data_IF_733531199421
#
_entry.id   IF_733531199421
#
_cell.length_a   1.000
_cell.length_b   1.000
_cell.length_c   1.000
_cell.angle_alpha   90.00
_cell.angle_beta   90.00
_cell.angle_gamma   90.00
#
_symmetry.space_group_name_H-M   'P 1'
#
loop_
_entity.id
_entity.type
_entity.pdbx_description
1 polymer ?
#
# COMPACT_ATOMS: atom_id res chain seq x y z
N UNK A 1 -7.69 -8.20 16.73
CA UNK A 1 -6.66 -8.42 15.48
C UNK A 1 -7.47 -8.72 14.52
N UNK A 2 -7.54 -7.94 13.54
CA UNK A 2 -7.39 -8.08 12.57
C UNK A 2 -6.93 -8.98 11.58
N UNK A 3 -7.70 -10.16 11.06
CA UNK A 3 -7.08 -11.17 9.90
C UNK A 3 -6.82 -10.66 8.55
N UNK A 4 -6.03 -11.01 8.03
CA UNK A 4 -5.64 -10.25 6.60
C UNK A 4 -5.40 -11.22 5.37
N UNK A 5 -6.24 -10.96 4.34
CA UNK A 5 -6.06 -11.92 3.20
C UNK A 5 -4.03 -11.90 2.61
N UNK A 6 -2.89 -10.93 2.94
CA UNK A 6 -2.02 -11.13 2.79
C UNK A 6 -1.51 -12.14 3.58
N UNK A 7 -1.64 -12.81 4.95
CA UNK A 7 -1.11 -13.50 5.68
C UNK A 7 -1.02 -14.82 4.87
N UNK A 8 -1.95 -15.62 4.31
CA UNK A 8 -1.83 -16.22 3.40
C UNK A 8 -0.56 -16.59 2.16
N UNK A 9 -0.80 -15.11 1.36
CA UNK A 9 0.29 -14.76 0.88
C UNK A 9 1.74 -15.19 1.18
N UNK A 10 1.84 -14.24 2.60
CA UNK A 10 2.85 -14.28 3.88
C UNK A 10 3.75 -15.60 3.66
N UNK A 11 2.40 -16.78 4.25
CA UNK A 11 2.81 -18.10 4.52
C UNK A 11 3.37 -19.10 3.17
N UNK A 12 2.42 -18.60 2.34
CA UNK A 12 2.96 -19.18 0.77
C UNK A 12 4.19 -18.78 0.26
N UNK A 13 4.59 -17.61 0.36
CA UNK A 13 5.96 -16.66 0.17
C UNK A 13 6.67 -17.39 0.58
N UNK A 14 6.98 -17.55 1.96
CA UNK A 14 8.10 -18.40 2.82
C UNK A 14 7.94 -19.96 2.78
N UNK A 15 6.92 -20.58 1.85
CA UNK A 15 7.29 -21.84 1.67
C UNK A 15 8.02 -22.15 -0.05
N UNK A 16 7.67 -21.37 -0.38
CA UNK A 16 8.62 -21.26 -1.83
C UNK A 16 9.97 -21.26 -1.88
N UNK A 17 10.95 -22.04 -2.37
CA UNK A 17 11.97 -22.94 -2.63
C UNK A 17 12.89 -21.29 -3.12
N UNK A 18 12.46 -20.74 -4.21
CA UNK A 18 12.63 -19.65 -4.99
C UNK A 18 12.19 -18.14 -4.38
N UNK A 19 11.98 -18.35 -3.33
CA UNK A 19 11.60 -16.98 -2.86
C UNK A 19 12.89 -15.62 -2.81
N UNK A 20 11.92 -14.65 -3.52
CA UNK A 20 12.90 -13.22 -3.16
C UNK A 20 12.71 -12.75 -2.56
N UNK A 21 13.70 -11.56 -1.51
CA UNK A 21 13.20 -10.71 -0.70
C UNK A 21 11.62 -10.10 -1.18
N UNK A 22 10.77 -9.69 -0.07
CA UNK A 22 9.86 -9.45 -0.73
C UNK A 22 9.44 -7.90 -0.27
N UNK A 23 8.99 -7.12 -1.31
CA UNK A 23 8.71 -5.47 -0.72
C UNK A 23 7.17 -5.83 -0.88
N UNK A 24 6.68 -5.04 0.60
CA UNK A 24 5.40 -4.62 0.64
C UNK A 24 5.16 -3.41 0.34
N UNK A 25 4.78 -2.48 -0.57
CA UNK A 25 4.10 -1.14 -0.55
C UNK A 25 2.75 -1.13 -0.33
N UNK A 26 1.95 0.03 -0.14
CA UNK A 26 0.34 0.29 -0.01
C UNK A 26 0.74 1.91 0.67
N UNK A 27 -0.76 2.42 0.78
CA UNK A 27 -0.85 3.01 1.97
C UNK A 27 -0.21 3.53 3.01
N UNK A 28 0.20 4.64 3.59
CA UNK A 28 0.16 4.79 5.19
C UNK A 28 -0.98 4.39 5.86
N UNK A 29 -0.74 3.70 7.23
CA UNK A 29 -1.41 2.89 8.02
C UNK A 29 -2.77 1.91 7.40
N UNK A 30 -2.33 1.24 6.42
CA UNK A 30 -2.89 0.36 5.97
C UNK A 30 -2.55 -0.91 6.65
N UNK A 31 -1.49 -0.76 7.83
CA UNK A 31 -1.09 -2.07 8.78
C UNK A 31 0.42 -2.97 7.78
N UNK A 32 1.35 -2.49 6.90
CA UNK A 32 2.00 -3.09 6.40
C UNK A 32 3.18 -3.33 7.57
N UNK A 33 3.95 -2.55 8.33
CA UNK A 33 4.92 -3.00 9.81
C UNK A 33 4.22 -3.91 10.78
N UNK A 34 2.56 -3.88 10.77
CA UNK A 34 2.64 -4.44 11.92
C UNK A 34 2.20 -6.00 11.41
N UNK A 35 1.77 -6.32 10.29
CA UNK A 35 1.34 -7.43 9.71
C UNK A 35 3.21 -8.31 9.42
N UNK A 36 3.81 -7.70 8.78
CA UNK A 36 5.38 -8.16 8.59
C UNK A 36 5.46 -8.21 10.14
N UNK A 37 6.04 -7.68 10.85
CA UNK A 37 6.47 -8.02 12.37
C UNK A 37 5.68 -9.53 12.88
N UNK A 38 4.35 -9.27 12.74
CA UNK A 38 3.81 -10.36 13.32
C UNK A 38 3.78 -11.84 12.60
N UNK A 39 3.86 -11.53 11.12
CA UNK A 39 4.45 -13.08 10.81
C UNK A 39 5.69 -13.15 11.22
N UNK A 40 7.08 -12.64 11.35
CA UNK A 40 8.49 -12.69 11.52
C UNK A 40 8.27 -13.30 12.61
N UNK A 41 7.91 -12.90 13.70
CA UNK A 41 7.35 -13.19 15.23
C UNK A 41 7.29 -14.92 15.16
N UNK A 42 6.30 -14.65 14.32
CA UNK A 42 5.04 -16.42 14.59
C UNK A 42 6.15 -17.79 13.37
N UNK A 43 7.01 -16.76 12.20
CA UNK A 43 7.66 -17.77 11.63
C UNK A 43 9.28 -18.34 11.49
N UNK A 44 9.80 -17.19 12.47
CA UNK A 44 11.23 -17.26 12.59
C UNK A 44 12.01 -17.20 14.05
N UNK A 45 13.04 -17.61 14.22
CA UNK A 45 13.63 -18.03 15.33
C UNK A 45 14.27 -16.29 16.12
N UNK A 46 14.70 -15.74 14.94
CA UNK A 46 15.04 -14.33 14.76
C UNK A 46 14.69 -13.35 14.27
N UNK A 47 14.16 -12.21 14.66
CA UNK A 47 14.03 -11.19 13.64
C UNK A 47 14.47 -9.49 13.83
N UNK A 48 15.34 -9.62 13.04
CA UNK A 48 16.28 -8.01 12.44
C UNK A 48 14.95 -7.03 12.20
N UNK A 49 14.53 -5.89 13.31
CA UNK A 49 13.80 -5.32 12.73
C UNK A 49 14.45 -3.49 12.87
N UNK A 50 14.20 -3.00 11.72
CA UNK A 50 14.45 -1.65 11.22
C UNK A 50 13.43 -0.65 10.60
N UNK A 51 13.79 0.27 11.21
CA UNK A 51 12.80 1.57 10.46
C UNK A 51 13.85 2.92 10.14
N UNK A 52 13.65 3.09 8.73
CA UNK A 52 14.84 4.07 8.34
C UNK A 52 14.32 5.88 8.53
N UNK A 53 13.25 5.62 9.53
CA UNK A 53 12.96 6.94 9.13
C UNK A 53 12.80 7.23 10.65
N UNK A 54 12.63 6.11 11.86
CA UNK A 54 12.97 6.62 13.04
C UNK A 54 14.16 6.21 13.71
N UNK A 55 15.02 5.29 12.87
CA UNK A 55 16.71 5.43 13.35
C UNK A 55 17.26 5.48 11.96
N UNK A 56 17.68 6.85 11.42
CA UNK A 56 18.75 6.90 10.58
C UNK A 56 20.02 6.61 10.77
N UNK A 57 20.56 6.77 11.84
CA UNK A 57 21.35 6.30 11.85
C UNK A 57 21.97 4.58 11.43
N UNK A 58 21.07 3.56 11.18
CA UNK A 58 21.33 2.49 10.78
C UNK A 58 21.27 2.12 9.61
N UNK A 59 21.07 3.58 8.77
CA UNK A 59 21.40 3.31 7.24
C UNK A 59 22.87 3.49 7.17
N UNK A 60 23.90 3.59 7.98
CA UNK A 60 25.05 3.12 7.83
C UNK A 60 25.59 2.00 7.48
N UNK A 61 25.12 1.28 8.02
CA UNK A 61 25.05 -0.66 7.66
C UNK A 61 24.98 -1.17 6.06
N UNK A 62 24.45 -0.27 5.49
CA UNK A 62 24.47 -0.27 4.07
C UNK A 62 25.43 0.11 3.24
N UNK A 63 25.99 1.32 3.61
CA UNK A 63 27.08 2.28 2.94
C UNK A 63 28.82 1.83 2.96
N UNK A 64 28.85 1.69 2.02
CA UNK A 64 30.30 1.35 1.10
C UNK A 64 29.87 -0.30 0.39
N UNK A 65 30.72 -1.14 1.11
CA UNK A 65 30.74 -2.36 0.74
C UNK A 65 29.23 -3.21 0.81
N UNK A 66 27.93 -3.31 0.10
CA UNK A 66 27.22 -4.16 0.16
C UNK A 66 26.73 -5.75 -0.13
N UNK A 67 27.85 -5.94 0.23
CA UNK A 67 28.33 -8.11 0.51
C UNK A 67 27.14 -8.33 1.62
N UNK A 68 26.33 -9.33 1.60
CA UNK A 68 25.58 -9.02 2.83
C UNK A 68 26.36 -10.01 4.00
N UNK A 69 27.75 -10.26 4.22
CA UNK A 69 28.19 -10.16 5.34
C UNK A 69 28.75 -9.09 6.09
N UNK A 70 29.24 -8.29 5.08
CA UNK A 70 29.64 -6.89 5.60
C UNK A 70 28.40 -5.99 6.51
N UNK A 71 27.32 -6.26 5.54
CA UNK A 71 26.11 -5.61 6.11
C UNK A 71 25.80 -6.50 7.30
N UNK A 72 25.68 -7.53 7.56
CA UNK A 72 25.52 -8.35 8.57
C UNK A 72 26.98 -7.81 9.78
N UNK A 73 27.62 -7.88 9.86
CA UNK A 73 28.77 -7.29 10.62
C UNK A 73 28.50 -5.88 11.31
N UNK A 74 27.85 -5.10 10.41
CA UNK A 74 27.42 -3.81 10.24
C UNK A 74 26.49 -3.37 11.46
N UNK A 75 25.01 -4.11 10.95
CA UNK A 75 23.93 -4.67 11.56
C UNK A 75 24.29 -4.93 12.79
N UNK A 76 25.16 -6.48 13.78
CA UNK A 76 25.21 -6.69 14.38
C UNK A 76 26.27 -5.67 15.68
N UNK A 77 26.76 -4.61 14.86
CA UNK A 77 27.21 -3.75 15.55
C UNK A 77 26.29 -2.85 16.35
N UNK A 78 25.10 -2.20 15.18
CA UNK A 78 24.65 -1.25 15.50
C UNK A 78 22.98 -1.21 16.09
N UNK A 79 22.57 -2.58 16.03
CA UNK A 79 21.71 -3.69 16.94
C UNK A 79 21.61 -4.73 18.25
N UNK A 80 22.15 -4.19 18.78
CA UNK A 80 22.59 -5.08 20.06
C UNK A 80 21.52 -6.26 20.06
N UNK A 81 22.50 -7.52 20.94
CA UNK A 81 21.77 -8.61 21.15
C UNK A 81 20.89 -9.42 19.64
N UNK A 82 21.13 -8.29 18.21
CA UNK A 82 20.72 -8.99 16.93
C UNK A 82 21.31 -10.44 16.76
N UNK A 83 20.40 -11.61 16.38
CA UNK A 83 20.83 -12.43 16.14
C UNK A 83 20.93 -12.78 14.91
N UNK A 84 22.24 -13.23 13.71
CA UNK A 84 21.43 -13.80 12.55
C UNK A 84 21.95 -14.92 12.38
N UNK A 85 21.04 -16.14 12.37
CA UNK A 85 20.71 -17.65 12.29
C UNK A 85 20.67 -17.62 10.73
N UNK A 86 21.37 -18.45 10.15
CA UNK A 86 20.96 -19.23 8.98
C UNK A 86 19.71 -19.38 7.97
N UNK A 87 18.76 -19.30 7.39
CA UNK A 87 17.63 -19.89 7.46
C UNK A 87 16.57 -19.64 8.42
N UNK A 88 16.94 -18.94 9.68
CA UNK A 88 15.86 -19.23 10.98
C UNK A 88 16.05 -17.35 10.93
N UNK A 89 16.40 -16.34 10.25
CA UNK A 89 16.51 -14.98 10.69
C UNK A 89 15.44 -14.34 9.27
N UNK A 90 14.58 -13.60 9.74
CA UNK A 90 13.77 -12.41 8.98
C UNK A 90 14.37 -11.41 9.31
N UNK A 91 14.82 -10.57 8.30
CA UNK A 91 15.28 -9.43 8.59
C UNK A 91 14.32 -8.53 7.58
N UNK A 92 13.80 -7.39 8.44
CA UNK A 92 12.52 -6.33 7.68
C UNK A 92 13.65 -5.02 8.34
N UNK A 93 13.07 -4.67 6.71
CA UNK A 93 13.22 -3.06 6.18
C UNK A 93 12.26 -2.54 5.80
N UNK A 94 11.82 -1.55 6.87
CA UNK A 94 10.47 -0.72 7.55
C UNK A 94 11.37 0.73 6.86
N UNK A 95 9.84 1.30 5.83
CA UNK A 95 10.42 2.37 4.99
C UNK A 95 11.46 2.77 4.10
N UNK A 96 11.74 1.56 3.65
CA UNK A 96 12.73 1.31 2.92
C UNK A 96 13.57 2.63 1.32
N UNK A 97 12.42 3.37 1.09
CA UNK A 97 12.07 4.70 0.30
C UNK A 97 13.32 4.96 0.85
N UNK A 98 13.56 5.38 2.34
CA UNK A 98 14.67 6.46 2.62
C UNK A 98 15.93 5.96 3.04
N UNK A 99 16.50 4.85 2.36
CA UNK A 99 17.15 3.91 2.18
C UNK A 99 17.81 3.42 1.03
N UNK A 100 18.28 4.25 0.02
CA UNK A 100 18.32 3.52 -1.52
C UNK A 100 19.35 2.18 -1.05
N UNK A 101 20.36 2.64 -0.60
CA UNK A 101 21.32 1.48 -0.52
C UNK A 101 21.05 0.02 -0.12
N UNK A 102 19.82 0.09 0.87
CA UNK A 102 19.28 -0.77 1.54
C UNK A 102 18.55 -1.60 0.35
N UNK A 103 17.47 -0.96 -0.46
CA UNK A 103 17.24 -1.41 -1.40
C UNK A 103 18.12 -2.07 -2.49
N UNK A 104 19.16 -1.34 -2.90
CA UNK A 104 19.93 -2.01 -3.99
C UNK A 104 20.45 -3.16 -3.22
N UNK A 105 20.40 -3.62 -2.07
CA UNK A 105 21.07 -4.53 -1.28
C UNK A 105 20.51 -5.76 -1.45
N UNK A 106 18.79 -5.34 -1.60
CA UNK A 106 18.00 -6.70 -2.02
C UNK A 106 18.67 -7.98 -2.93
N UNK A 107 18.97 -7.10 -3.35
CA UNK A 107 19.93 -8.22 -4.96
C UNK A 107 21.27 -8.71 -4.33
N UNK A 108 21.96 -8.63 -3.39
CA UNK A 108 22.87 -9.04 -2.70
C UNK A 108 22.08 -10.02 -1.44
N UNK A 109 21.19 -9.88 -1.04
CA UNK A 109 20.31 -10.95 0.55
C UNK A 109 19.70 -12.18 -0.80
N UNK A 110 19.76 -11.70 -2.12
CA UNK A 110 18.39 -12.63 -3.12
C UNK A 110 19.65 -14.27 -3.49
N UNK A 111 21.29 -12.86 -3.90
CA UNK A 111 21.73 -14.23 -4.27
C UNK A 111 22.51 -14.69 -3.22
N UNK A 112 23.22 -14.27 -1.59
CA UNK A 112 23.43 -14.93 -0.53
C UNK A 112 22.68 -15.93 -0.21
N UNK A 113 21.11 -15.59 -0.38
CA UNK A 113 20.24 -16.57 0.54
C UNK A 113 20.12 -17.18 1.53
N UNK A 114 20.52 -16.78 2.51
CA UNK A 114 20.90 -17.19 4.02
C UNK A 114 19.94 -16.77 4.63
N UNK A 115 19.33 -15.51 4.75
CA UNK A 115 18.57 -14.45 5.11
C UNK A 115 17.20 -14.32 4.42
N UNK A 116 16.24 -14.08 5.31
CA UNK A 116 14.57 -14.07 4.72
C UNK A 116 14.59 -12.26 4.61
N UNK A 117 14.31 -11.47 3.85
CA UNK A 117 13.93 -10.53 4.01
C UNK A 117 12.87 -9.78 2.99
N UNK A 118 12.31 -9.18 3.92
CA UNK A 118 10.84 -8.32 4.33
C UNK A 118 11.12 -6.79 4.36
N UNK A 119 10.86 -6.04 2.87
CA UNK A 119 10.87 -4.44 3.02
C UNK A 119 9.30 -4.12 3.19
N UNK A 120 9.07 -3.24 3.71
CA UNK A 120 7.93 -2.30 3.77
C UNK A 120 8.21 -0.59 3.18
N UNK A 121 7.54 0.05 2.50
CA UNK A 121 7.23 1.54 2.43
C UNK A 121 5.62 2.14 1.72
N UNK A 122 5.43 3.05 2.01
CA UNK A 122 4.46 3.63 1.86
C UNK A 122 4.19 4.33 0.85
N UNK A 123 5.47 5.09 0.35
CA UNK A 123 5.83 6.43 -0.75
C UNK A 123 6.75 5.35 -1.87
N UNK A 124 6.67 4.12 -2.19
CA UNK A 124 7.87 3.36 -2.90
C UNK A 124 7.71 3.90 -4.14
N UNK A 125 6.32 4.17 -4.69
CA UNK A 125 5.91 4.91 -6.19
C UNK A 125 6.41 6.24 -6.05
N UNK A 126 6.46 7.46 -5.20
CA UNK A 126 7.07 8.62 -5.38
C UNK A 126 8.36 8.45 -5.48
N UNK A 127 9.14 8.27 -4.05
CA UNK A 127 10.51 8.59 -4.04
C UNK A 127 11.47 7.32 -4.67
N UNK A 128 10.50 5.93 -4.97
CA UNK A 128 11.59 4.75 -5.57
C UNK A 128 11.59 4.76 -6.96
N UNK A 129 10.56 5.52 -8.10
CA UNK A 129 10.54 5.42 -9.07
C UNK A 129 10.58 7.36 -9.63
N UNK A 130 10.31 8.36 -8.79
CA UNK A 130 11.08 9.51 -9.31
C UNK A 130 12.26 9.64 -9.77
N UNK A 131 12.08 10.15 -11.20
CA UNK A 131 12.55 10.88 -11.97
C UNK A 131 13.38 12.35 -11.23
N UNK A 132 14.23 12.71 -9.90
CA UNK A 132 15.12 13.17 -10.07
C UNK A 132 16.00 13.67 -11.56
N UNK A 133 15.21 14.73 -11.49
CA UNK A 133 16.14 15.98 -12.73
C UNK A 133 17.73 15.93 -12.05
N UNK A 134 17.97 14.67 -11.87
CA UNK A 134 19.59 14.71 -11.42
C UNK A 134 20.51 15.36 -12.65
N UNK A 135 21.33 16.06 -12.52
CA UNK A 135 22.66 16.52 -13.18
C UNK A 135 23.08 14.90 -13.76
N UNK A 136 23.74 15.25 -15.29
CA UNK A 136 24.19 13.69 -16.01
C UNK A 136 25.71 13.46 -15.18
N UNK A 137 26.16 13.96 -13.75
CA UNK A 137 27.26 13.42 -12.99
C UNK A 137 26.85 11.65 -12.01
N UNK A 138 25.50 11.48 -11.70
CA UNK A 138 25.19 10.48 -11.09
C UNK A 138 24.65 9.37 -11.51
N UNK A 139 25.12 9.53 -12.90
CA UNK A 139 24.57 7.96 -13.78
C UNK A 139 25.32 6.77 -13.60
N UNK A 140 25.08 6.23 -12.25
CA UNK A 140 26.06 5.22 -12.31
C UNK A 140 25.66 4.05 -10.67
N UNK A 141 24.81 4.18 -9.64
CA UNK A 141 24.44 3.63 -8.71
C UNK A 141 23.27 3.62 -8.20
N UNK A 142 22.27 3.71 -8.87
CA UNK A 142 20.05 4.07 -8.28
C UNK A 142 20.25 2.69 -9.51
N UNK A 143 19.95 1.77 -8.93
CA UNK A 143 19.88 0.37 -10.21
C UNK A 143 18.71 -0.03 -9.32
N UNK A 144 17.29 -0.18 -9.29
CA UNK A 144 16.28 -0.71 -8.83
C UNK A 144 16.72 -2.61 -9.40
N UNK A 145 16.81 -3.43 -8.44
CA UNK A 145 17.12 -4.68 -8.40
C UNK A 145 16.20 -5.21 -9.34
N UNK A 146 15.83 -4.73 -10.83
CA UNK A 146 14.67 -5.58 -11.29
C UNK A 146 15.07 -7.29 -11.48
N UNK A 147 14.34 -8.32 -10.98
CA UNK A 147 14.10 -9.30 -11.04
C UNK A 147 14.65 -9.91 -9.77
N UNK A 148 15.09 -9.26 -8.78
CA UNK A 148 15.50 -9.76 -7.57
C UNK A 148 14.79 -9.27 -6.27
N UNK A 149 13.79 -8.98 -6.38
CA UNK A 149 12.63 -8.47 -5.71
C UNK A 149 11.24 -8.72 -6.26
N UNK A 150 10.49 -9.44 -4.88
CA UNK A 150 9.08 -9.39 -5.70
C UNK A 150 8.59 -8.64 -4.95
N UNK A 151 7.30 -7.54 -5.52
CA UNK A 151 6.93 -6.63 -4.91
C UNK A 151 5.12 -6.69 -5.23
N UNK A 152 4.58 -6.55 -3.89
CA UNK A 152 3.02 -6.72 -3.65
C UNK A 152 2.27 -5.61 -3.00
N UNK A 153 1.43 -5.39 -3.68
CA UNK A 153 0.79 -4.59 -3.13
C UNK A 153 -0.38 -4.77 -1.97
N UNK A 154 0.10 -3.98 -0.82
CA UNK A 154 -0.78 -3.92 0.33
C UNK A 154 -2.00 -2.98 0.39
N UNK A 155 -3.45 -3.24 0.63
CA UNK A 155 -4.75 -1.97 0.56
C UNK A 155 -5.13 -2.43 2.02
N UNK A 156 -6.04 -1.28 2.13
CA UNK A 156 -6.81 -1.28 3.73
C UNK A 156 -7.84 -2.61 3.52
N UNK A 157 -8.53 -2.82 4.42
CA UNK A 157 -9.36 -4.29 4.31
C UNK A 157 -10.20 -3.97 3.45
N UNK A 158 -10.50 -5.47 2.48
CA UNK A 158 -11.62 -5.05 1.71
C UNK A 158 -12.97 -5.68 2.07
N UNK A 159 -13.87 -5.65 1.84
CA UNK A 159 -14.93 -5.63 2.45
C UNK A 159 -15.11 -7.73 2.73
N UNK A 160 -14.79 -8.65 2.39
CA UNK A 160 -14.58 -9.71 3.53
C UNK A 160 -13.73 -9.82 4.33
N UNK A 161 -12.11 -8.95 4.36
CA UNK A 161 -12.00 -8.93 5.26
C UNK A 161 -12.28 -8.01 6.63
N UNK A 162 -13.17 -7.24 6.18
CA UNK A 162 -14.25 -6.35 7.18
C UNK A 162 -15.22 -7.03 7.98
N UNK A 163 -15.86 -8.49 6.59
CA UNK A 163 -16.88 -8.97 7.29
C UNK A 163 -16.00 -9.97 8.39
N UNK A 164 -15.13 -10.82 8.30
CA UNK A 164 -14.54 -11.83 8.90
C UNK A 164 -13.79 -10.71 10.50
N UNK A 165 -13.61 -9.35 10.12
CA UNK A 165 -13.49 -8.26 11.60
C UNK A 165 -14.80 -8.42 12.24
N UNK A 166 -15.78 -7.99 11.28
CA UNK A 166 -17.29 -8.34 12.30
C UNK A 166 -17.80 -9.63 12.68
N UNK A 167 -16.98 -10.71 12.59
CA UNK A 167 -17.59 -12.10 13.19
C UNK A 167 -18.05 -13.20 12.07
N UNK A 168 -18.10 -12.60 10.97
CA UNK A 168 -18.98 -13.39 9.92
C UNK A 168 -18.00 -14.76 9.09
N UNK A 169 -18.12 -15.76 9.65
CA UNK A 169 -17.52 -16.65 9.23
C UNK A 169 -17.47 -17.11 8.02
N UNK A 170 -16.32 -17.81 7.30
CA UNK A 170 -15.93 -17.83 5.93
C UNK A 170 -16.94 -18.99 5.39
N UNK A 171 -17.13 -19.68 6.11
CA UNK A 171 -18.96 -20.53 5.57
C UNK A 171 -19.91 -20.06 4.97
N UNK A 172 -20.19 -18.70 6.03
CA UNK A 172 -21.37 -17.78 5.23
C UNK A 172 -21.10 -16.99 4.10
N UNK A 173 -19.48 -16.39 4.09
CA UNK A 173 -19.41 -15.74 2.58
C UNK A 173 -19.55 -17.13 1.58
N UNK A 174 -18.88 -18.19 1.68
CA UNK A 174 -18.22 -19.01 0.71
C UNK A 174 -19.98 -19.54 0.19
N UNK A 175 -21.10 -19.78 1.39
CA UNK A 175 -22.29 -19.71 1.06
C UNK A 175 -22.91 -18.79 -0.16
N UNK A 176 -22.62 -17.27 0.12
CA UNK A 176 -23.02 -16.28 -0.58
C UNK A 176 -22.50 -16.06 -2.14
N UNK A 177 -21.16 -16.69 -1.92
CA UNK A 177 -20.79 -16.58 -3.17
C UNK A 177 -21.26 -17.65 -3.88
N UNK A 178 -21.54 -19.15 -3.62
CA UNK A 178 -22.16 -20.11 -3.99
C UNK A 178 -23.32 -19.95 -4.38
N UNK A 179 -24.14 -19.39 -4.22
CA UNK A 179 -25.74 -18.28 -4.75
C UNK A 179 -25.72 -17.68 -5.88
N UNK A 180 -24.36 -17.08 -5.60
CA UNK A 180 -24.26 -16.39 -7.09
C UNK A 180 -23.21 -17.10 -8.09
N UNK A 181 -22.63 -18.15 -8.12
CA UNK A 181 -22.36 -18.79 -8.73
C UNK A 181 -23.27 -19.86 -9.56
N UNK A 182 -24.36 -20.41 -9.05
CA UNK A 182 -25.55 -21.34 -9.22
C UNK A 182 -26.58 -20.41 -9.58
N UNK A 183 -26.55 -19.04 -9.53
CA UNK A 183 -27.78 -18.04 -10.04
C UNK A 183 -28.86 -18.19 -9.01
N UNK A 184 -28.68 -18.60 -7.79
CA UNK A 184 -29.55 -18.96 -6.36
C UNK A 184 -29.48 -17.34 -5.88
N UNK A 185 -31.15 -17.44 -5.15
CA UNK A 185 -31.15 -16.57 -4.45
C UNK A 185 -30.69 -16.20 -3.14
N UNK A 186 -29.92 -15.78 -2.52
CA UNK A 186 -28.83 -15.70 -1.32
C UNK A 186 -30.64 -15.53 -0.12
N UNK A 187 -30.71 -16.32 0.88
CA UNK A 187 -31.88 -16.30 2.04
C UNK A 187 -31.69 -14.68 2.89
N UNK A 188 -32.59 -14.30 2.78
CA UNK A 188 -33.08 -13.10 2.98
C UNK A 188 -32.54 -12.19 4.19
N UNK A 189 -32.49 -13.97 5.53
CA UNK A 189 -31.68 -12.63 6.70
C UNK A 189 -30.08 -12.72 6.25
N UNK A 190 -29.76 -13.67 5.43
CA UNK A 190 -28.36 -13.41 5.33
C UNK A 190 -27.92 -12.02 4.20
N UNK A 191 -28.66 -12.27 3.20
CA UNK A 191 -28.52 -10.87 2.34
C UNK A 191 -29.06 -9.45 3.31
N UNK A 192 -29.80 -9.43 4.23
CA UNK A 192 -30.09 -8.16 4.97
C UNK A 192 -28.78 -7.87 5.57
N UNK A 193 -28.23 -8.70 6.20
CA UNK A 193 -27.18 -8.88 7.47
C UNK A 193 -26.12 -8.54 6.41
N UNK A 194 -25.64 -9.19 5.52
CA UNK A 194 -24.12 -8.39 4.37
C UNK A 194 -24.52 -7.02 3.80
N UNK A 195 -25.79 -6.12 3.62
CA UNK A 195 -26.09 -5.40 3.35
C UNK A 195 -26.13 -4.35 4.32
N UNK A 196 -26.48 -4.33 5.87
CA UNK A 196 -26.15 -3.19 6.89
C UNK A 196 -24.67 -3.35 7.08
N UNK A 197 -24.15 -4.60 6.93
CA UNK A 197 -22.40 -4.69 7.24
C UNK A 197 -21.56 -4.01 5.74
N UNK A 198 -22.23 -3.82 4.53
CA UNK A 198 -21.43 -3.15 3.82
C UNK A 198 -21.88 -1.57 3.74
N UNK A 199 -23.19 -1.48 3.93
CA UNK A 199 -23.36 0.17 4.33
C UNK A 199 -22.08 0.70 5.84
N UNK A 200 -22.16 -0.06 6.74
CA UNK A 200 -20.90 0.63 7.59
C UNK A 200 -19.82 0.17 7.36
N UNK A 201 -19.51 -0.78 6.36
CA UNK A 201 -18.33 -0.89 5.55
C UNK A 201 -17.95 0.48 4.44
N UNK A 202 -18.76 0.78 3.89
CA UNK A 202 -18.96 2.28 3.04
C UNK A 202 -18.50 3.60 4.08
N UNK A 203 -18.75 3.70 5.22
CA UNK A 203 -18.87 4.18 6.27
C UNK A 203 -17.12 4.72 6.72
N UNK A 204 -16.76 3.19 7.05
CA UNK A 204 -15.80 2.73 7.83
C UNK A 204 -14.81 2.88 7.20
N UNK A 205 -14.75 2.33 5.83
CA UNK A 205 -13.62 2.23 5.16
C UNK A 205 -13.13 0.84 5.91
N UNK A 206 -11.79 0.62 5.30
CA UNK A 206 -10.82 -0.62 5.60
C UNK A 206 -9.76 -0.39 6.22
N UNK A 207 -8.97 1.10 6.62
CA UNK A 207 -7.94 1.53 6.95
C UNK A 207 -7.68 0.48 8.89
N UNK A 208 -7.32 -0.09 8.87
CA UNK A 208 -6.88 -0.83 10.29
C UNK A 208 -7.44 -0.27 11.58
N UNK A 209 -7.03 0.70 11.97
CA UNK A 209 -7.12 1.76 13.14
C UNK A 209 -8.40 2.41 12.81
N UNK A 210 -9.32 2.30 12.01
CA UNK A 210 -10.91 2.73 11.63
C UNK A 210 -11.39 1.86 12.06
N UNK A 211 -10.95 1.06 11.55
CA UNK A 211 -11.73 -0.60 11.39
C UNK A 211 -12.28 -1.02 13.56
N UNK A 212 -10.83 -0.93 13.95
CA UNK A 212 -10.56 -1.37 15.31
C UNK A 212 -11.44 -0.03 16.02
N UNK A 213 -11.68 0.79 15.93
CA UNK A 213 -12.41 2.18 16.32
C UNK A 213 -13.43 1.93 16.15
N UNK A 214 -13.85 1.28 15.28
CA UNK A 214 -15.36 0.79 14.89
C UNK A 214 -16.39 -0.38 15.63
N UNK A 215 -15.01 -1.20 15.71
CA UNK A 215 -15.10 -2.61 16.37
C UNK A 215 -15.51 -2.66 17.68
N UNK A 216 -14.60 -1.71 18.46
CA UNK A 216 -14.69 -1.14 19.66
C UNK A 216 -15.36 -0.48 20.15
N UNK A 217 -15.83 0.54 19.79
CA UNK A 217 -16.77 2.19 20.42
C UNK A 217 -18.35 1.77 19.69
N UNK A 218 -18.13 1.22 18.31
CA UNK A 218 -19.49 1.65 17.12
C UNK A 218 -20.03 2.98 17.29
N UNK A 219 -19.11 3.82 17.25
CA UNK A 219 -19.56 5.75 17.42
C UNK A 219 -19.17 6.22 16.39
N UNK A 220 -20.15 6.84 15.28
CA UNK A 220 -19.87 6.95 13.65
C UNK A 220 -19.09 8.70 13.81
N UNK A 221 -19.37 9.58 15.04
CA UNK A 221 -18.55 10.76 15.19
C UNK A 221 -17.33 10.91 15.34
N UNK A 222 -16.71 9.95 16.21
CA UNK A 222 -15.00 9.28 16.33
C UNK A 222 -14.70 8.76 15.24
N UNK A 223 -15.26 7.72 14.79
CA UNK A 223 -14.36 6.90 13.40
C UNK A 223 -14.87 8.46 12.39
N UNK A 224 -15.69 9.89 12.00
CA UNK A 224 -15.23 10.48 11.31
C UNK A 224 -13.63 11.48 11.60
N UNK A 225 -14.07 11.62 13.07
CA UNK A 225 -12.47 12.94 13.85
C UNK A 225 -11.86 11.99 13.16
N UNK A 226 -11.46 10.69 13.54
CA UNK A 226 -10.20 9.75 12.99
C UNK A 226 -9.80 9.87 11.54
N UNK A 227 -10.84 9.77 10.80
CA UNK A 227 -10.76 9.95 8.95
C UNK A 227 -10.09 11.26 8.61
N UNK A 228 -10.84 12.58 9.25
CA UNK A 228 -10.65 13.95 8.73
C UNK A 228 -9.03 14.03 9.11
N UNK A 229 -8.31 13.43 10.52
CA UNK A 229 -6.95 13.05 10.60
C UNK A 229 -5.89 12.55 9.71
N UNK A 230 -6.64 11.83 9.05
CA UNK A 230 -5.84 10.56 8.25
C UNK A 230 -6.19 11.20 7.13
N UNK A 231 -7.00 12.23 6.14
CA UNK A 231 -7.19 12.84 5.36
C UNK A 231 -6.03 14.39 5.91
N UNK A 232 -5.61 14.74 6.63
CA UNK A 232 -5.03 16.14 6.99
C UNK A 232 -3.17 15.23 6.68
N UNK A 233 -3.22 14.09 7.62
CA UNK A 233 -1.52 13.84 7.20
C UNK A 233 -1.47 12.87 6.11
N UNK A 234 -2.69 12.80 5.29
CA UNK A 234 -2.21 12.02 3.57
C UNK A 234 -2.03 13.73 3.38
N UNK A 235 -2.62 14.62 3.48
CA UNK A 235 -2.56 16.28 2.83
C UNK A 235 -1.14 17.07 2.68
N UNK A 236 -0.19 16.39 4.30
CA UNK A 236 1.25 17.03 4.59
C UNK A 236 1.86 15.98 3.96
N UNK A 237 2.00 14.81 3.68
CA UNK A 237 2.16 14.02 3.03
C UNK A 237 2.57 14.46 1.37
N UNK A 238 1.62 15.33 0.79
CA UNK A 238 1.26 15.40 -0.42
C UNK A 238 2.78 16.62 -0.39
N UNK A 239 2.20 17.72 0.68
CA UNK A 239 3.25 18.97 0.90
C UNK A 239 4.86 18.31 1.01
N UNK A 240 5.10 17.47 2.05
CA UNK A 240 6.37 16.69 2.05
C UNK A 240 6.73 16.35 1.18
N UNK A 241 6.77 15.75 -0.20
CA UNK A 241 7.08 14.36 -0.88
C UNK A 241 6.83 15.00 -2.30
N UNK A 242 5.88 15.95 -2.45
CA UNK A 242 5.71 16.07 -3.83
C UNK A 242 6.85 17.53 -4.11
N UNK A 243 7.37 17.88 -5.27
CA UNK A 243 7.83 19.17 -5.99
C UNK A 243 7.02 20.25 -5.64
N UNK A 244 7.75 21.55 -5.07
CA UNK A 244 7.27 22.82 -4.79
C UNK A 244 6.39 23.08 -5.52
N UNK A 245 6.97 23.04 -7.01
CA UNK A 245 5.46 23.77 -8.32
C UNK A 245 4.40 22.61 -8.31
N UNK A 246 4.26 21.24 -8.08
CA UNK A 246 3.24 20.89 -8.06
C UNK A 246 2.28 20.45 -7.10
N UNK A 247 3.06 20.77 -5.68
CA UNK A 247 2.23 20.81 -4.23
C UNK A 247 0.21 21.22 -4.68
N UNK A 248 0.16 22.34 -4.94
CA UNK A 248 -0.86 22.85 -5.05
C UNK A 248 -2.11 22.38 -6.09
N UNK A 249 -1.03 21.95 -7.63
CA UNK A 249 -1.70 20.94 -8.31
C UNK A 249 -2.87 19.54 -7.51
N UNK A 250 -1.75 19.07 -7.35
CA UNK A 250 -1.94 17.58 -6.42
C UNK A 250 -3.10 17.25 -5.26
N UNK A 251 -2.85 18.94 -4.35
CA UNK A 251 -4.01 19.13 -3.71
C UNK A 251 -4.90 18.92 -3.97
N UNK A 252 -5.16 20.03 -5.16
CA UNK A 252 -6.33 20.63 -5.85
C UNK A 252 -6.89 19.37 -6.46
N UNK A 253 -6.13 18.53 -6.72
CA UNK A 253 -6.58 17.39 -7.78
C UNK A 253 -7.32 16.31 -6.78
N UNK A 254 -6.63 16.10 -5.84
CA UNK A 254 -7.22 15.16 -4.44
C UNK A 254 -8.64 15.60 -4.13
N UNK A 255 -8.88 16.82 -3.44
CA UNK A 255 -9.94 17.43 -2.99
C UNK A 255 -10.88 17.85 -3.98
N UNK A 256 -10.83 17.48 -5.34
CA UNK A 256 -11.87 17.47 -6.51
C UNK A 256 -12.63 16.51 -6.66
N UNK A 257 -12.16 14.90 -6.06
CA UNK A 257 -12.17 13.75 -6.43
C UNK A 257 -13.57 13.35 -5.48
N UNK A 258 -14.23 13.23 -4.72
CA UNK A 258 -15.56 13.54 -3.98
C UNK A 258 -16.55 14.08 -4.98
N UNK A 259 -16.26 15.82 -5.54
CA UNK A 259 -17.17 16.13 -6.76
C UNK A 259 -17.05 16.04 -7.69
N UNK A 260 -15.84 15.09 -8.80
CA UNK A 260 -15.94 14.29 -9.56
C UNK A 260 -16.77 13.02 -9.85
N UNK A 261 -16.77 12.45 -8.38
CA UNK A 261 -17.84 11.18 -8.57
C UNK A 261 -18.84 11.87 -8.19
N UNK A 262 -19.15 12.42 -7.54
CA UNK A 262 -20.97 12.89 -7.00
C UNK A 262 -21.90 13.27 -8.44
N UNK A 263 -20.89 13.35 -9.78
CA UNK A 263 -21.47 13.56 -10.77
C UNK A 263 -22.03 12.55 -11.53
N UNK A 264 -22.96 12.49 -12.50
CA UNK A 264 -23.88 11.58 -13.43
C UNK A 264 -22.88 11.12 -13.78
N UNK A 265 -21.84 11.55 -14.73
CA UNK A 265 -20.99 11.36 -15.71
C UNK A 265 -19.74 11.14 -14.64
N UNK A 266 -18.78 10.23 -14.31
CA UNK A 266 -17.82 10.35 -13.63
C UNK A 266 -16.27 9.79 -14.02
N UNK A 267 -16.68 10.67 -15.35
CA UNK A 267 -15.25 10.59 -15.84
C UNK A 267 -14.63 11.97 -14.96
N UNK A 268 -13.19 11.73 -14.80
CA UNK A 268 -11.95 12.78 -14.55
C UNK A 268 -12.13 13.94 -15.55
N UNK A 269 -12.56 15.16 -15.02
CA UNK A 269 -12.07 16.25 -15.69
C UNK A 269 -11.11 17.33 -15.15
N UNK A 270 -10.86 17.82 -15.48
CA UNK A 270 -9.44 18.77 -15.00
C UNK A 270 -10.05 20.07 -15.39
N UNK A 271 -11.56 20.81 -15.55
CA UNK A 271 -11.91 21.61 -15.82
C UNK A 271 -12.66 21.76 -14.52
N UNK A 272 -12.99 20.87 -13.46
CA UNK A 272 -14.02 20.61 -12.07
C UNK A 272 -12.79 20.49 -11.51
N UNK A 273 -11.40 20.57 -11.62
CA UNK A 273 -10.15 20.56 -10.32
C UNK A 273 -10.25 21.85 -10.34
N UNK A 274 -10.22 22.94 -11.61
CA UNK A 274 -9.94 24.09 -11.15
C UNK A 274 -10.58 24.81 -12.86
N UNK A 275 -11.54 25.88 -12.50
CA UNK A 275 -12.26 26.50 -13.75
C UNK A 275 -10.82 27.00 -15.36
N UNK A 276 -11.22 26.22 -16.34
CA UNK A 276 -9.89 26.37 -17.24
C UNK A 276 -8.45 25.42 -17.04
N UNK A 277 -8.74 24.30 -16.14
CA UNK A 277 -7.61 23.54 -16.17
C UNK A 277 -7.56 22.69 -17.06
N UNK A 278 -6.05 22.18 -17.56
CA UNK A 278 -6.27 21.56 -18.62
C UNK A 278 -5.27 20.54 -18.04
N UNK A 279 -5.63 19.45 -18.97
CA UNK A 279 -4.39 17.99 -18.82
C UNK A 279 -3.00 17.65 -18.98
N UNK A 280 -2.41 19.11 -19.17
CA UNK A 280 -1.08 19.66 -19.27
C UNK A 280 -0.64 19.96 -17.81
N UNK A 281 -2.01 20.38 -17.05
CA UNK A 281 -1.23 21.17 -15.99
C UNK A 281 -1.18 19.87 -14.24
N UNK A 282 -2.39 18.70 -14.77
CA UNK A 282 -2.58 17.96 -13.48
C UNK A 282 -2.23 16.93 -14.04
N UNK A 283 -1.91 16.21 -15.11
CA UNK A 283 -1.36 14.58 -15.14
C UNK A 283 -0.79 14.19 -13.81
N UNK A 284 0.27 15.00 -14.30
CA UNK A 284 1.38 14.68 -13.08
C UNK A 284 1.51 14.59 -11.71
N UNK A 285 -0.34 15.27 -11.33
CA UNK A 285 -0.18 15.09 -10.49
C UNK A 285 -1.33 14.24 -9.59
N UNK A 286 -2.27 13.14 -10.22
CA UNK A 286 -3.27 12.69 -10.64
C UNK A 286 -1.66 11.50 -10.72
N UNK A 287 -0.87 11.43 -11.26
CA UNK A 287 0.06 9.84 -11.86
C UNK A 287 0.84 10.30 -10.02
N UNK A 288 1.19 11.34 -9.80
CA UNK A 288 1.99 11.30 -8.04
C UNK A 288 0.56 10.70 -7.02
N UNK A 289 -0.36 11.08 -6.98
CA UNK A 289 -1.58 10.59 -6.05
C UNK A 289 -1.29 9.26 -6.30
N UNK A 290 -1.61 8.37 -7.68
CA UNK A 290 -1.75 6.99 -7.50
C UNK A 290 -0.34 6.56 -7.13
N UNK A 291 1.06 6.97 -7.56
CA UNK A 291 2.26 6.46 -7.27
C UNK A 291 2.29 6.76 -6.02
N UNK A 292 1.59 7.47 -5.41
CA UNK A 292 1.84 7.08 -3.75
C UNK A 292 0.73 6.41 -3.27
N UNK A 293 -0.33 5.28 -3.93
CA UNK A 293 -1.01 4.40 -3.50
C UNK A 293 -2.43 5.32 -3.37
N UNK A 294 -2.68 6.83 -2.82
CA UNK A 294 -4.16 7.00 -2.59
C UNK A 294 -5.34 7.02 -3.25
N UNK A 295 -4.97 7.45 -4.48
CA UNK A 295 -6.02 7.22 -5.57
C UNK A 295 -5.35 5.96 -6.24
N UNK A 296 -6.71 5.72 -7.71
CA UNK A 296 -6.52 4.52 -8.48
C UNK A 296 -7.47 5.01 -9.54
N UNK A 297 -6.47 5.24 -10.56
CA UNK A 297 -7.27 5.30 -12.05
C UNK A 297 -7.80 4.44 -13.05
N UNK A 298 -9.69 4.48 -12.57
CA UNK A 298 -9.94 3.56 -13.88
C UNK A 298 -10.30 3.68 -15.45
N UNK A 299 -9.93 3.02 -16.30
CA UNK A 299 -9.64 3.71 -17.35
C UNK A 299 -10.79 2.98 -18.26
N UNK A 300 -11.42 3.41 -19.15
CA UNK A 300 -12.42 2.94 -20.38
C UNK A 300 -11.91 2.24 -20.98
N UNK A 301 -12.17 1.10 -21.51
CA UNK A 301 -11.81 0.40 -22.48
C UNK A 301 -12.60 0.16 -23.96
N UNK A 302 -12.28 0.55 -24.82
CA UNK A 302 -13.32 0.24 -26.43
C UNK A 302 -13.60 -1.29 -26.65
N UNK A 303 -12.97 -2.63 -26.35
CA UNK A 303 -13.42 -3.96 -26.55
C UNK A 303 -12.93 -4.14 -24.86
N UNK A 304 -13.71 -5.44 -25.26
CA UNK A 304 -13.12 -6.62 -23.90
C UNK A 304 -11.98 -7.20 -24.12
N UNK A 305 -11.19 -7.00 -25.51
CA UNK A 305 -10.41 -8.39 -25.97
C UNK A 305 -9.43 -8.20 -25.36
N UNK A 306 -8.20 -9.53 -25.00
CA UNK A 306 -6.99 -8.98 -24.60
C UNK A 306 -6.21 -8.55 -25.73
N UNK A 307 -5.29 -8.10 -25.16
CA UNK A 307 -4.86 -7.08 -24.07
C UNK A 307 -5.91 -5.86 -23.45
N UNK A 308 -6.16 -6.12 -22.62
CA UNK A 308 -6.96 -4.75 -21.96
C UNK A 308 -6.56 -3.94 -22.15
N UNK A 309 -5.16 -3.87 -21.65
CA UNK A 309 -4.12 -2.67 -21.49
C UNK A 309 -4.00 -1.68 -23.01
N UNK A 310 -3.89 -2.56 -24.19
CA UNK A 310 -3.73 -2.02 -25.52
C UNK A 310 -5.54 -1.56 -26.19
N UNK A 311 -6.45 -1.71 -25.27
CA UNK A 311 -7.83 -1.11 -25.35
C UNK A 311 -8.33 -0.54 -24.71
N UNK A 312 -7.27 0.17 -23.33
CA UNK A 312 -7.68 1.23 -22.76
C UNK A 312 -7.64 2.84 -23.50
N UNK A 313 -8.62 4.07 -23.42
CA UNK A 313 -8.87 4.92 -23.96
C UNK A 313 -8.00 6.02 -22.37
N UNK A 314 -7.19 6.39 -22.84
CA UNK A 314 -5.83 6.74 -21.82
C UNK A 314 -6.59 8.36 -21.25
N UNK A 315 -7.76 9.21 -22.16
CA UNK A 315 -7.81 10.10 -21.51
C UNK A 315 -9.59 10.02 -21.14
N UNK A 316 -10.31 8.79 -20.65
CA UNK A 316 -11.37 8.43 -20.57
C UNK A 316 -11.10 7.87 -19.22
N UNK A 317 -11.14 8.17 -18.00
CA UNK A 317 -10.46 7.16 -16.67
C UNK A 317 -11.67 8.03 -15.47
N UNK A 318 -12.08 7.16 -14.45
CA UNK A 318 -12.28 7.62 -13.55
C UNK A 318 -11.22 7.66 -12.06
N UNK A 319 -11.57 8.38 -10.95
CA UNK A 319 -10.39 8.08 -10.20
C UNK A 319 -10.95 7.87 -8.90
N UNK A 320 -10.85 6.87 -8.12
CA UNK A 320 -11.39 6.25 -7.04
C UNK A 320 -10.17 6.74 -5.99
N UNK A 321 -10.77 6.97 -4.88
CA UNK A 321 -9.54 6.53 -3.52
C UNK A 321 -9.32 5.36 -3.32
N UNK A 322 -8.31 4.70 -2.73
CA UNK A 322 -7.76 3.36 -2.34
C UNK A 322 -8.86 3.16 -1.06
N UNK A 323 -9.37 4.25 -0.12
CA UNK A 323 -10.30 3.83 0.62
C UNK A 323 -11.27 4.50 1.04
N UNK A 324 -12.96 3.60 0.67
CA UNK A 324 -14.07 4.21 0.58
C UNK A 324 -14.36 4.86 1.85
N UNK A 325 -13.84 4.38 2.80
CA UNK A 325 -13.89 5.63 4.24
C UNK A 325 -13.52 6.73 4.25
N UNK A 326 -12.34 7.03 3.78
CA UNK A 326 -11.61 8.54 3.32
C UNK A 326 -12.85 9.15 2.62
N UNK A 327 -13.18 8.61 0.76
CA UNK A 327 -13.82 9.28 0.34
C UNK A 327 -15.32 9.92 0.92
N UNK A 328 -15.71 9.00 1.73
CA UNK A 328 -17.31 9.73 2.46
C UNK A 328 -16.91 10.52 3.75
N UNK A 329 -15.77 10.46 4.36
CA UNK A 329 -14.67 11.60 4.66
C UNK A 329 -14.74 13.00 4.18
N UNK A 330 -14.23 12.57 3.11
CA UNK A 330 -14.34 14.13 2.61
C UNK A 330 -15.43 14.97 1.25
N UNK A 331 -16.47 13.82 1.63
CA UNK A 331 -17.97 14.21 1.18
C UNK A 331 -18.90 15.53 2.56
#
# INVERSE_FOLDING_TARGET
>A
MLKRKIETYLADWKQSQDRKPLVIKGIRQCGKTYIVQKFARENYDSVVYMNFILEPDKKSAFTGNIDVDTIILNLSALIQGSRFIEGKTCIILDEIQECKEARTALKSFHIDGRFDVIATGSLLGVKGYGQSKKKKEDIGQDSIPVGYETVIDMYPLDFEEFLWANGISPAIIDSVKSCFENEKVVPEGVHKAMMELLYRYVIVGGLPEVVNCFLETKNIELIYKLQQNLIAEYEEDMVKYADDADKPNIRECFESIPKQLAKENKKFQYSVVKKGGRSSQYIGSIQWLEDAGIVRRCYNIQTTELPLEGNSIKDCFKVYTTDIGLLVAML
#
